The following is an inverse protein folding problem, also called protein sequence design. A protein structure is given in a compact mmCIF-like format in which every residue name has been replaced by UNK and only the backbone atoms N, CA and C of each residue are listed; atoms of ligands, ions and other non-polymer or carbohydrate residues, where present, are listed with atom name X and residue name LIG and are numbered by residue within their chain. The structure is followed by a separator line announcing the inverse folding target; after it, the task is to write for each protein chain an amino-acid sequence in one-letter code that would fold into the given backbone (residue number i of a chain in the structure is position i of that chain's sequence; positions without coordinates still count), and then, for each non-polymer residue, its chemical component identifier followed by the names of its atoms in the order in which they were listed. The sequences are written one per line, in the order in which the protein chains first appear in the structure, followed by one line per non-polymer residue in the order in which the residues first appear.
data_IF_930948481855
#
_entry.id   IF_930948481855
#
_cell.length_a   1.000
_cell.length_b   1.000
_cell.length_c   1.000
_cell.angle_alpha   90.00
_cell.angle_beta   90.00
_cell.angle_gamma   90.00
#
_symmetry.space_group_name_H-M   'P 1'
#
loop_
_entity.id
_entity.type
_entity.pdbx_description
1 polymer ?
#
# COMPACT_ATOMS: atom_id res chain seq x y z
N UNK A 1 25.36 46.59 -79.64
CA UNK A 1 25.06 46.71 -77.70
C UNK A 1 24.44 45.30 -77.91
N UNK A 2 24.86 44.55 -76.76
CA UNK A 2 24.19 43.11 -76.29
C UNK A 2 23.00 42.92 -75.33
N UNK A 3 22.06 42.74 -74.89
CA UNK A 3 21.24 43.15 -74.39
C UNK A 3 21.22 41.83 -73.70
N UNK A 4 21.47 41.73 -71.94
CA UNK A 4 21.86 40.44 -71.54
C UNK A 4 20.97 40.57 -70.98
N UNK A 5 19.88 39.46 -71.05
CA UNK A 5 18.41 38.65 -69.89
C UNK A 5 18.90 37.81 -68.03
N UNK A 6 18.45 38.25 -67.95
CA UNK A 6 19.04 37.68 -66.40
C UNK A 6 18.10 36.37 -66.19
N UNK A 7 18.86 35.49 -66.31
CA UNK A 7 18.01 33.87 -65.69
C UNK A 7 17.44 33.85 -64.37
N UNK A 8 16.15 33.13 -64.20
CA UNK A 8 15.49 33.46 -63.59
C UNK A 8 16.04 32.10 -62.50
N UNK A 9 16.55 32.16 -61.70
CA UNK A 9 17.07 31.27 -60.50
C UNK A 9 15.41 30.50 -59.76
N UNK A 10 16.15 29.28 -59.81
CA UNK A 10 14.84 28.67 -59.65
C UNK A 10 15.13 27.64 -57.89
N UNK A 11 14.14 28.72 -57.15
CA UNK A 11 14.31 28.21 -55.73
C UNK A 11 13.91 26.31 -55.62
N UNK A 12 14.58 25.30 -55.52
CA UNK A 12 14.39 24.29 -54.83
C UNK A 12 14.10 23.98 -53.59
N UNK A 13 12.73 23.76 -53.37
CA UNK A 13 12.36 23.17 -51.94
C UNK A 13 12.56 21.71 -51.57
N UNK A 14 13.36 21.66 -50.98
CA UNK A 14 13.88 20.34 -50.84
C UNK A 14 12.53 20.10 -49.18
N UNK A 15 11.75 19.13 -49.87
CA UNK A 15 10.78 18.32 -48.94
C UNK A 15 11.40 17.04 -48.41
N UNK A 16 11.93 17.73 -47.03
CA UNK A 16 12.22 16.74 -46.02
C UNK A 16 11.35 16.03 -45.63
N UNK A 17 11.00 14.57 -46.27
CA UNK A 17 10.11 13.62 -45.92
C UNK A 17 10.50 12.68 -44.79
N UNK A 18 10.26 13.49 -43.26
CA UNK A 18 10.60 12.23 -42.39
C UNK A 18 9.58 10.99 -42.41
N UNK A 19 10.57 10.14 -42.96
CA UNK A 19 10.12 8.61 -42.46
C UNK A 19 10.20 8.61 -41.03
N UNK A 20 9.38 8.90 -40.20
CA UNK A 20 8.96 8.16 -38.99
C UNK A 20 8.87 6.55 -39.00
N UNK A 21 9.79 5.85 -38.68
CA UNK A 21 9.87 4.52 -38.84
C UNK A 21 8.77 3.81 -37.77
N UNK A 22 7.96 3.49 -37.79
CA UNK A 22 6.71 2.72 -36.59
C UNK A 22 7.72 2.33 -35.75
N UNK A 23 7.18 2.52 -34.45
CA UNK A 23 7.80 2.27 -33.22
C UNK A 23 7.32 0.78 -32.97
N UNK A 24 7.71 -0.34 -32.87
CA UNK A 24 6.59 -1.48 -32.79
C UNK A 24 5.90 -1.24 -31.23
N UNK A 25 4.43 -1.25 -31.57
CA UNK A 25 3.91 -1.16 -30.79
C UNK A 25 3.49 -2.44 -29.89
N UNK A 26 4.78 -2.34 -28.28
CA UNK A 26 4.82 -3.18 -27.90
C UNK A 26 3.06 -4.08 -27.35
N UNK A 27 2.55 -5.39 -28.25
CA UNK A 27 1.54 -5.71 -28.33
C UNK A 27 1.74 -5.95 -26.65
N UNK A 28 0.52 -5.01 -25.70
CA UNK A 28 -0.07 -5.59 -24.65
C UNK A 28 -0.25 -7.12 -24.44
N UNK A 29 0.74 -7.93 -23.38
CA UNK A 29 0.99 -9.50 -23.12
C UNK A 29 -0.50 -9.25 -22.29
N UNK A 30 -1.32 -10.09 -22.94
CA UNK A 30 -2.41 -10.45 -22.05
C UNK A 30 -2.61 -10.44 -20.72
N UNK A 31 -2.68 -9.97 -19.63
CA UNK A 31 -2.96 -9.71 -18.78
C UNK A 31 -3.28 -11.37 -18.03
N UNK A 32 -2.28 -12.04 -17.87
CA UNK A 32 -2.40 -13.30 -17.25
C UNK A 32 -3.44 -13.31 -16.20
N UNK A 33 -4.85 -13.92 -16.90
CA UNK A 33 -5.67 -14.02 -15.41
C UNK A 33 -5.19 -15.13 -14.44
N UNK A 34 -4.91 -14.34 -13.05
CA UNK A 34 -4.25 -14.93 -12.23
C UNK A 34 -5.09 -16.62 -12.07
N UNK A 35 -4.77 -17.52 -12.01
CA UNK A 35 -5.19 -19.04 -11.48
C UNK A 35 -4.81 -18.68 -9.97
N UNK A 36 -6.23 -18.57 -9.28
CA UNK A 36 -5.99 -18.32 -7.84
C UNK A 36 -6.33 -19.94 -7.50
N UNK A 37 -4.78 -20.67 -7.59
CA UNK A 37 -5.05 -21.77 -6.64
C UNK A 37 -5.72 -21.68 -5.90
N UNK A 38 -6.80 -22.86 -5.30
CA UNK A 38 -7.18 -22.85 -3.38
C UNK A 38 -5.91 -22.68 -2.46
N UNK A 39 -5.61 -22.05 -1.42
CA UNK A 39 -4.42 -21.96 -0.30
C UNK A 39 -4.49 -24.13 0.04
N UNK A 40 -2.97 -24.01 0.10
CA UNK A 40 -2.64 -25.40 0.76
C UNK A 40 -3.07 -25.63 1.86
N UNK A 41 -3.20 -26.76 2.33
CA UNK A 41 -4.07 -27.48 3.67
C UNK A 41 -3.08 -26.78 4.46
N UNK A 42 -3.65 -26.56 5.83
CA UNK A 42 -2.56 -25.83 7.12
C UNK A 42 -1.96 -27.02 7.40
N UNK A 43 -1.68 -28.58 7.52
CA UNK A 43 -0.72 -29.58 7.89
C UNK A 43 0.80 -29.19 6.74
N UNK A 44 0.34 -28.75 5.32
CA UNK A 44 1.57 -28.59 4.21
C UNK A 44 2.12 -27.31 4.74
N UNK A 45 1.69 -26.23 5.14
CA UNK A 45 2.16 -25.08 5.38
C UNK A 45 2.78 -24.76 6.49
N UNK A 46 2.65 -26.20 7.90
CA UNK A 46 3.13 -25.84 9.22
C UNK A 46 4.33 -27.35 8.94
N UNK A 47 4.43 -27.95 7.98
CA UNK A 47 4.99 -29.23 7.92
C UNK A 47 6.48 -28.13 6.99
N UNK A 48 6.47 -27.13 6.37
CA UNK A 48 7.15 -25.89 5.62
C UNK A 48 8.41 -25.85 6.32
N UNK A 49 9.89 -26.29 5.82
CA UNK A 49 10.86 -25.54 6.64
C UNK A 49 10.98 -24.25 7.19
N UNK A 50 11.53 -23.39 8.11
CA UNK A 50 12.14 -22.63 8.73
C UNK A 50 13.11 -21.56 7.58
N UNK A 51 12.57 -20.99 6.69
CA UNK A 51 13.61 -20.12 6.31
C UNK A 51 14.87 -20.05 6.81
N UNK A 52 16.25 -20.26 6.21
CA UNK A 52 17.21 -19.74 6.94
C UNK A 52 17.60 -18.08 6.40
N UNK A 53 17.00 -17.92 5.26
CA UNK A 53 16.84 -16.82 5.24
C UNK A 53 15.83 -15.80 5.14
N UNK A 54 15.65 -14.11 5.78
CA UNK A 54 14.07 -13.94 6.53
C UNK A 54 13.29 -13.80 5.02
N UNK A 55 12.16 -14.47 5.13
CA UNK A 55 11.51 -13.68 4.21
C UNK A 55 11.02 -12.30 3.78
N UNK A 56 10.73 -11.80 5.17
CA UNK A 56 10.73 -10.32 5.03
C UNK A 56 11.55 -10.18 6.31
N UNK A 57 12.32 -8.84 6.12
CA UNK A 57 13.05 -8.61 7.10
C UNK A 57 12.66 -8.11 8.53
N UNK A 58 11.36 -7.12 8.51
CA UNK A 58 11.16 -7.01 9.76
C UNK A 58 9.63 -8.16 10.02
N UNK A 59 9.50 -8.14 11.35
CA UNK A 59 8.66 -9.54 11.70
C UNK A 59 7.66 -8.81 12.51
N UNK A 60 7.78 -7.40 12.90
CA UNK A 60 6.32 -6.98 13.62
C UNK A 60 5.77 -6.14 12.60
N UNK A 61 4.01 -6.50 11.95
CA UNK A 61 3.22 -6.20 11.04
C UNK A 61 2.31 -5.91 11.61
N UNK A 62 1.48 -4.75 11.28
CA UNK A 62 0.12 -4.36 11.48
C UNK A 62 -1.06 -5.34 10.34
N UNK A 63 -2.37 -5.16 10.93
CA UNK A 63 -3.09 -5.72 9.82
C UNK A 63 -3.67 -4.94 8.99
N UNK A 64 -3.93 -5.35 7.89
CA UNK A 64 -3.85 -4.99 6.60
C UNK A 64 -3.31 -4.06 5.75
N UNK A 65 -1.73 -4.26 6.47
CA UNK A 65 -0.64 -3.92 6.11
C UNK A 65 -0.18 -4.75 4.84
N UNK A 66 0.01 -3.63 3.83
CA UNK A 66 1.18 -4.46 2.41
C UNK A 66 2.44 -5.35 2.98
N UNK A 67 2.00 -6.44 2.62
CA UNK A 67 3.90 -6.98 2.51
C UNK A 67 4.48 -7.38 1.22
N UNK A 68 5.58 -7.04 1.02
CA UNK A 68 6.18 -7.08 -0.29
C UNK A 68 7.23 -8.70 0.28
N UNK A 69 7.44 -9.58 -0.73
CA UNK A 69 8.24 -10.67 -0.41
C UNK A 69 9.72 -10.56 -1.67
N UNK A 70 10.58 -11.02 -1.76
CA UNK A 70 11.24 -11.55 -2.76
C UNK A 70 12.15 -12.36 -1.75
N UNK A 71 12.48 -13.78 -2.71
CA UNK A 71 12.70 -15.08 -2.21
C UNK A 71 13.15 -15.75 -3.20
N UNK A 72 13.94 -16.73 -2.88
CA UNK A 72 14.64 -17.36 -4.10
C UNK A 72 14.87 -18.92 -3.67
N UNK A 73 15.22 -19.91 -4.55
CA UNK A 73 15.19 -21.06 -4.47
C UNK A 73 13.95 -21.81 -4.65
N UNK A 74 13.45 -21.40 -5.97
CA UNK A 74 12.17 -21.82 -6.61
C UNK A 74 12.86 -23.00 -8.19
N UNK A 75 11.98 -23.47 -8.54
CA UNK A 75 11.87 -23.52 -9.99
C UNK A 75 12.18 -22.51 -10.83
N UNK A 76 12.90 -22.19 -11.71
CA UNK A 76 12.13 -21.08 -13.00
C UNK A 76 10.65 -21.10 -13.13
N UNK A 77 10.63 -20.30 -13.49
CA UNK A 77 9.10 -19.58 -14.24
C UNK A 77 7.54 -20.84 -13.51
N UNK A 78 7.93 -21.00 -11.99
CA UNK A 78 7.05 -21.56 -11.25
C UNK A 78 6.15 -20.83 -10.57
N UNK A 79 5.02 -21.15 -10.16
CA UNK A 79 4.44 -20.46 -9.92
C UNK A 79 4.61 -20.39 -8.17
N UNK A 80 4.29 -19.70 -7.22
CA UNK A 80 4.92 -19.37 -5.91
C UNK A 80 3.33 -18.38 -5.16
N UNK A 81 2.93 -19.25 -4.35
CA UNK A 81 2.20 -18.32 -3.16
C UNK A 81 2.65 -17.96 -1.90
N UNK A 82 1.84 -16.57 -1.68
CA UNK A 82 2.18 -16.39 -0.35
C UNK A 82 0.74 -16.24 0.72
N UNK A 83 1.20 -17.03 2.00
CA UNK A 83 0.32 -17.64 2.58
C UNK A 83 0.46 -17.11 4.19
N UNK A 84 -0.68 -16.43 4.67
CA UNK A 84 -0.74 -16.66 6.18
C UNK A 84 -1.01 -17.71 6.62
N UNK A 85 -0.63 -18.66 7.48
CA UNK A 85 -0.90 -19.97 7.97
C UNK A 85 -1.76 -20.13 9.01
N UNK A 86 -2.09 -19.01 9.71
CA UNK A 86 -3.39 -19.59 10.64
C UNK A 86 -4.47 -20.09 10.63
N UNK A 87 -5.19 -19.20 9.76
CA UNK A 87 -6.35 -19.88 8.90
C UNK A 87 -5.60 -19.81 7.39
N UNK A 88 -5.37 -20.98 6.56
CA UNK A 88 -4.48 -20.79 5.40
C UNK A 88 -4.85 -19.91 4.74
N UNK A 89 -4.76 -18.85 4.44
CA UNK A 89 -5.34 -18.13 3.29
C UNK A 89 -3.99 -17.34 2.43
N UNK A 90 -4.46 -17.13 1.71
CA UNK A 90 -3.43 -17.02 0.07
C UNK A 90 -3.38 -15.35 -0.08
N UNK A 91 -2.58 -14.34 0.49
CA UNK A 91 -2.64 -13.40 0.91
C UNK A 91 -1.81 -12.82 -0.91
N UNK A 92 -1.14 -13.64 -1.15
CA UNK A 92 -0.59 -12.84 -2.35
C UNK A 92 0.29 -13.60 -3.37
N UNK A 93 0.67 -13.62 -4.79
CA UNK A 93 0.95 -14.38 -5.36
C UNK A 93 2.21 -14.42 -6.69
N UNK A 94 2.59 -14.78 -7.23
CA UNK A 94 3.86 -14.49 -7.89
C UNK A 94 4.24 -15.56 -8.91
N UNK A 95 4.95 -15.54 -9.97
CA UNK A 95 5.81 -16.94 -11.21
C UNK A 95 7.73 -16.29 -10.97
N UNK A 96 7.96 -17.23 -10.17
CA UNK A 96 9.51 -17.02 -10.28
C UNK A 96 10.32 -16.76 -11.54
N UNK A 97 11.38 -16.07 -11.39
CA UNK A 97 11.82 -15.78 -12.54
C UNK A 97 12.88 -16.86 -13.38
N UNK A 98 13.58 -16.75 -14.28
CA UNK A 98 14.87 -17.65 -14.78
C UNK A 98 15.95 -17.74 -13.52
N UNK A 99 15.86 -17.46 -12.49
CA UNK A 99 17.33 -17.55 -11.65
C UNK A 99 16.23 -18.57 -10.44
N UNK A 100 14.74 -18.88 -10.39
CA UNK A 100 14.26 -19.03 -9.48
C UNK A 100 13.85 -17.94 -8.47
N UNK A 101 14.28 -16.70 -8.67
CA UNK A 101 13.76 -15.49 -8.28
C UNK A 101 12.10 -15.23 -8.15
N UNK A 102 11.39 -14.95 -7.01
CA UNK A 102 10.04 -14.40 -7.01
C UNK A 102 9.90 -13.19 -6.03
N UNK A 103 9.25 -12.27 -6.67
CA UNK A 103 8.59 -11.10 -5.74
C UNK A 103 7.30 -11.09 -5.76
N UNK A 104 6.64 -11.22 -4.70
CA UNK A 104 4.97 -11.51 -4.03
C UNK A 104 4.65 -10.23 -3.43
N UNK A 105 3.80 -8.81 -3.59
CA UNK A 105 3.13 -8.34 -3.02
C UNK A 105 2.16 -9.16 -2.66
N UNK A 106 1.29 -8.36 -0.92
CA UNK A 106 0.17 -9.08 -0.49
C UNK A 106 -0.53 -8.47 0.71
N UNK A 107 -1.26 -8.33 1.08
CA UNK A 107 -1.89 -7.31 2.44
C UNK A 107 -2.28 -8.04 3.24
N UNK A 108 -1.83 -8.12 4.22
CA UNK A 108 -2.56 -9.20 5.65
C UNK A 108 -3.86 -9.01 5.51
N UNK A 109 -4.43 -9.64 6.27
CA UNK A 109 -5.96 -9.89 6.36
C UNK A 109 -6.17 -8.70 7.36
N UNK A 110 -6.72 -8.10 7.12
CA UNK A 110 -7.34 -6.82 8.14
C UNK A 110 -8.13 -7.68 9.83
N UNK A 111 -9.08 -9.00 9.33
CA UNK A 111 -9.29 -9.33 10.58
C UNK A 111 -8.11 -10.61 11.36
N UNK A 112 -7.09 -10.33 10.76
CA UNK A 112 -5.72 -11.42 11.36
C UNK A 112 -5.92 -10.85 12.74
N UNK A 113 -5.60 -11.66 13.47
CA UNK A 113 -5.92 -11.58 14.86
C UNK A 113 -4.93 -11.22 15.41
N UNK A 114 -4.58 -10.39 16.32
CA UNK A 114 -3.42 -9.63 17.44
C UNK A 114 -2.56 -10.99 17.85
N UNK A 115 -1.16 -11.15 17.56
CA UNK A 115 -0.45 -12.50 18.39
C UNK A 115 0.95 -12.65 17.16
N UNK A 116 1.34 -14.48 17.53
CA UNK A 116 2.23 -14.78 16.81
C UNK A 116 1.71 -15.72 15.02
N UNK A 117 1.82 -15.55 14.24
CA UNK A 117 1.38 -16.19 13.20
C UNK A 117 3.07 -16.67 12.32
N UNK A 118 2.29 -17.18 11.31
CA UNK A 118 3.33 -17.90 10.38
C UNK A 118 3.02 -17.58 9.24
N UNK A 119 3.97 -16.89 8.39
CA UNK A 119 4.22 -16.25 6.97
C UNK A 119 4.82 -17.22 6.32
N UNK A 120 4.69 -17.77 4.84
CA UNK A 120 4.67 -18.92 4.65
C UNK A 120 4.84 -18.37 2.68
N UNK A 121 5.93 -18.73 2.05
CA UNK A 121 5.78 -18.87 0.86
C UNK A 121 6.23 -20.81 0.56
N UNK A 122 5.12 -20.80 -0.87
CA UNK A 122 4.78 -22.20 -1.21
C UNK A 122 4.15 -22.21 -2.98
N UNK A 123 5.33 -22.98 -3.19
CA UNK A 123 5.51 -23.45 -4.73
C UNK A 123 4.45 -24.95 -4.59
N UNK A 124 3.00 -24.63 -5.05
CA UNK A 124 2.31 -25.90 -4.99
C UNK A 124 2.53 -27.38 -5.98
N UNK A 125 3.03 -26.57 -6.99
CA UNK A 125 3.79 -27.73 -8.07
C UNK A 125 4.70 -28.43 -7.54
N UNK A 126 5.94 -28.08 -7.06
CA UNK A 126 7.58 -28.46 -6.84
C UNK A 126 7.02 -29.13 -5.34
N UNK A 127 6.23 -28.61 -4.68
CA UNK A 127 5.62 -28.64 -2.93
C UNK A 127 6.93 -27.87 -2.21
N UNK A 128 8.11 -27.08 -2.55
CA UNK A 128 8.87 -26.46 -2.05
C UNK A 128 8.36 -25.01 -1.61
N UNK A 129 9.16 -24.78 -0.38
CA UNK A 129 8.08 -23.57 0.26
C UNK A 129 9.15 -23.73 2.08
N UNK A 130 8.81 -22.16 1.95
CA UNK A 130 9.29 -21.59 3.32
C UNK A 130 8.32 -21.05 3.95
N UNK A 131 8.64 -21.16 5.62
CA UNK A 131 8.00 -20.61 6.59
C UNK A 131 9.05 -19.29 7.65
N UNK A 132 8.32 -18.39 7.95
CA UNK A 132 8.66 -17.83 8.75
C UNK A 132 7.67 -17.07 9.96
N UNK A 133 7.98 -16.86 11.00
CA UNK A 133 7.20 -16.64 12.09
C UNK A 133 7.09 -15.36 12.17
N UNK A 134 5.87 -14.27 12.28
CA UNK A 134 6.00 -12.75 12.16
C UNK A 134 4.56 -12.49 13.06
N UNK A 135 5.06 -11.72 13.90
CA UNK A 135 3.92 -10.72 15.08
C UNK A 135 3.31 -9.72 14.35
N UNK A 136 1.71 -9.71 14.85
CA UNK A 136 0.91 -9.03 14.11
C UNK A 136 0.33 -8.24 15.33
N UNK A 137 0.16 -7.17 15.25
CA UNK A 137 -0.49 -6.03 15.92
C UNK A 137 -1.81 -5.38 15.51
N UNK A 138 -2.77 -5.21 15.99
CA UNK A 138 -3.84 -4.46 15.04
C UNK A 138 -3.59 -3.63 14.93
N UNK A 139 -4.81 -2.59 13.65
CA UNK A 139 -4.13 -1.34 13.26
C UNK A 139 -4.82 -0.69 14.65
N UNK A 140 -4.00 0.16 14.97
CA UNK A 140 -4.34 1.47 15.96
C UNK A 140 -5.16 2.12 14.82
N UNK A 141 -6.09 2.52 15.50
CA UNK A 141 -7.09 4.11 14.34
C UNK A 141 -6.31 5.11 15.76
N UNK A 142 -6.49 6.42 14.34
CA UNK A 142 -5.96 7.23 15.31
C UNK A 142 -6.98 7.39 16.35
N UNK A 143 -6.79 7.84 17.49
CA UNK A 143 -7.45 8.62 18.52
C UNK A 143 -7.73 9.39 17.90
N UNK A 144 -8.74 10.17 17.35
CA UNK A 144 -9.81 11.06 17.04
C UNK A 144 -10.26 11.85 18.00
N UNK A 145 -10.32 11.05 19.27
CA UNK A 145 -10.86 11.67 20.69
C UNK A 145 -10.05 12.66 20.68
N UNK A 146 -10.29 13.80 20.06
CA UNK A 146 -10.19 15.34 21.00
C UNK A 146 -10.18 14.72 22.51
N UNK A 147 -9.63 15.36 23.62
CA UNK A 147 -9.71 15.34 24.75
C UNK A 147 -11.11 16.24 25.03
N UNK A 148 -11.89 15.40 25.19
CA UNK A 148 -13.27 15.96 25.22
C UNK A 148 -13.40 16.58 26.90
N UNK A 149 -12.22 15.89 27.68
CA UNK A 149 -12.54 16.59 29.10
C UNK A 149 -12.13 18.03 28.95
N UNK A 150 -10.61 18.29 28.73
CA UNK A 150 -10.86 19.88 27.84
C UNK A 150 -11.78 20.89 27.57
N UNK A 151 -12.38 20.18 26.43
CA UNK A 151 -12.82 21.24 25.85
C UNK A 151 -14.99 21.46 26.92
N UNK A 152 -14.79 20.43 27.53
CA UNK A 152 -15.86 20.23 29.35
C UNK A 152 -15.52 21.27 30.03
N UNK A 153 -14.26 21.33 30.26
CA UNK A 153 -13.85 22.27 31.19
C UNK A 153 -13.41 23.79 30.85
N UNK A 154 -13.15 24.00 29.60
CA UNK A 154 -13.59 24.92 28.76
C UNK A 154 -14.82 25.82 28.50
N UNK A 155 -15.57 24.57 28.77
CA UNK A 155 -17.22 25.32 28.57
C UNK A 155 -17.72 25.61 29.82
N UNK A 156 -17.67 24.36 31.03
CA UNK A 156 -17.82 24.82 32.80
C UNK A 156 -17.06 26.58 32.46
N UNK A 157 -15.80 26.74 32.78
CA UNK A 157 -15.38 27.58 33.06
C UNK A 157 -15.98 29.25 32.17
N UNK A 158 -16.32 29.02 30.74
CA UNK A 158 -17.31 29.83 30.34
C UNK A 158 -18.22 30.28 30.33
N UNK A 159 -19.04 29.21 31.27
CA UNK A 159 -20.51 29.35 32.03
C UNK A 159 -20.24 29.97 32.96
N UNK A 160 -19.71 29.53 34.11
CA UNK A 160 -19.38 30.27 35.25
C UNK A 160 -18.92 31.47 35.30
N UNK A 161 -17.59 31.85 34.50
CA UNK A 161 -17.53 33.17 34.25
C UNK A 161 -19.10 34.12 33.48
N UNK A 162 -19.69 33.96 32.70
CA UNK A 162 -20.95 34.39 32.31
C UNK A 162 -22.00 34.60 33.46
N UNK A 163 -22.12 33.63 34.17
CA UNK A 163 -23.38 33.57 35.65
C UNK A 163 -22.61 35.05 35.93
N UNK A 164 -21.10 35.23 36.91
CA UNK A 164 -20.65 35.70 37.38
C UNK A 164 -21.06 37.17 37.23
N UNK A 165 -20.47 37.44 36.05
CA UNK A 165 -21.14 38.94 35.17
C UNK A 165 -21.84 39.38 35.10
N UNK A 166 -23.16 38.38 35.11
CA UNK A 166 -24.51 38.80 35.15
C UNK A 166 -25.05 39.38 36.62
N UNK A 167 -24.83 38.33 37.58
CA UNK A 167 -24.96 39.10 38.75
C UNK A 167 -24.32 40.84 39.57
N UNK A 168 -22.83 40.64 38.53
CA UNK A 168 -22.20 42.31 38.91
C UNK A 168 -23.21 43.14 37.91
N UNK A 169 -23.64 43.09 37.06
CA UNK A 169 -24.59 44.19 36.59
C UNK A 169 -25.85 44.70 37.00
N UNK A 170 -26.40 42.99 37.49
CA UNK A 170 -28.07 43.53 38.35
C UNK A 170 -27.42 44.25 39.53
N UNK A 171 -26.35 44.62 40.73
CA UNK A 171 -26.14 45.04 41.54
C UNK A 171 -25.56 46.67 41.51
N UNK A 172 -25.36 46.94 39.90
CA UNK A 172 -25.52 48.44 39.81
C UNK A 172 -26.26 49.52 39.34
N UNK A 173 -28.15 49.32 39.04
CA UNK A 173 -29.08 49.43 39.16
C UNK A 173 -29.49 49.95 39.87
N UNK A 174 -29.63 49.33 41.67
CA UNK A 174 -30.26 50.14 42.69
C UNK A 174 -29.91 50.67 43.70
N UNK A 175 -28.34 51.66 42.86
CA UNK A 175 -27.35 52.90 44.13
C UNK A 175 -27.79 53.85 43.60
N UNK A 176 -28.85 54.43 43.69
CA UNK A 176 -29.00 56.08 43.60
C UNK A 176 -30.74 55.92 43.69
N UNK A 177 -30.97 56.01 45.38
CA UNK A 177 -32.47 57.02 45.56
C UNK A 177 -31.98 58.58 46.38
N UNK A 178 -32.42 59.48 45.23
CA UNK A 178 -32.23 61.13 45.74
C UNK A 178 -30.70 61.83 45.84
N UNK A 179 -30.92 62.74 45.06
CA UNK A 179 -31.21 64.16 44.70
C UNK A 179 -31.55 64.60 43.73
#
# INVERSE_FOLDING_TARGET
VASVTPAAVATTTTTTTTTTKPVPVLAAMPSATATTLPAPALAVVRALPVATKPIIADTSRVTGEKVSVTFSGFKPFEFVQLIVASTPQVIGSGTANAQGVVTIEGNLPANLGAGSHTLAVFAPVSGIGFSQKITVSPAVLPATGSNQTNLFMIAVLLFGFGLCLRRTTKKSIYANPNR
#
